data_IF_213606152214
#
_entry.id   IF_213606152214
#
_cell.length_a   1.000
_cell.length_b   1.000
_cell.length_c   1.000
_cell.angle_alpha   90.00
_cell.angle_beta   90.00
_cell.angle_gamma   90.00
#
_symmetry.space_group_name_H-M   'P 1'
#
loop_
_entity.id
_entity.type
_entity.pdbx_description
1 polymer ?
#
# COMPACT_ATOMS: atom_id res chain seq x y z
N UNK A 1 -48.64 1.81 0.81
CA UNK A 1 -48.79 0.61 1.42
C UNK A 1 -47.91 0.21 2.16
N UNK A 2 -47.41 -0.28 3.23
CA UNK A 2 -46.28 -0.41 4.44
C UNK A 2 -45.61 -1.64 3.93
N UNK A 3 -44.43 -1.61 3.58
CA UNK A 3 -43.78 -2.90 2.86
C UNK A 3 -43.35 -3.56 4.13
N UNK A 4 -44.05 -4.59 4.35
CA UNK A 4 -43.96 -5.42 5.72
C UNK A 4 -42.20 -5.83 5.71
N UNK A 5 -41.57 -5.95 7.13
CA UNK A 5 -40.45 -6.65 7.13
C UNK A 5 -40.36 -8.05 6.22
N UNK A 6 -41.03 -8.91 5.84
CA UNK A 6 -40.72 -10.47 5.22
C UNK A 6 -40.70 -9.81 3.86
N UNK A 7 -41.15 -8.66 3.13
CA UNK A 7 -41.17 -8.52 1.72
C UNK A 7 -39.67 -7.49 1.51
N UNK A 8 -39.86 -7.11 2.71
CA UNK A 8 -37.97 -6.63 2.46
C UNK A 8 -36.69 -7.54 2.68
N UNK A 9 -36.74 -8.70 3.20
CA UNK A 9 -36.23 -9.52 3.44
C UNK A 9 -36.15 -10.50 2.61
N UNK A 10 -36.98 -10.85 1.49
CA UNK A 10 -36.72 -11.75 0.40
C UNK A 10 -36.10 -10.92 -0.34
N UNK A 11 -36.33 -9.96 -0.75
CA UNK A 11 -35.59 -8.57 -1.38
C UNK A 11 -34.17 -8.53 -1.41
N UNK A 12 -33.53 -8.28 0.08
CA UNK A 12 -33.08 -8.45 0.70
C UNK A 12 -31.87 -9.89 0.18
N UNK A 13 -32.70 -11.12 0.73
CA UNK A 13 -32.01 -12.04 0.15
C UNK A 13 -31.94 -12.34 -1.01
N UNK A 14 -32.34 -11.93 -2.25
CA UNK A 14 -32.47 -11.84 -3.41
C UNK A 14 -30.83 -10.68 -4.17
N UNK A 15 -31.25 -9.72 -3.79
CA UNK A 15 -29.98 -8.54 -3.41
C UNK A 15 -28.63 -9.05 -2.69
N UNK A 16 -28.90 -9.47 -1.85
CA UNK A 16 -27.59 -10.35 -0.57
C UNK A 16 -26.93 -11.61 -1.41
N UNK A 17 -28.01 -12.19 -2.66
CA UNK A 17 -27.18 -13.33 -3.44
C UNK A 17 -26.74 -12.70 -4.08
N UNK A 18 -27.22 -11.85 -4.99
CA UNK A 18 -26.74 -10.96 -6.49
C UNK A 18 -25.62 -9.93 -6.01
N UNK A 19 -25.72 -9.28 -4.56
CA UNK A 19 -24.25 -8.50 -4.42
C UNK A 19 -23.14 -9.32 -3.17
N UNK A 20 -23.44 -10.75 -2.92
CA UNK A 20 -22.72 -10.90 -2.17
C UNK A 20 -21.14 -10.50 -1.70
N UNK A 21 -20.29 -10.57 -3.11
CA UNK A 21 -19.06 -9.92 -3.14
C UNK A 21 -19.11 -8.78 -2.59
N UNK A 22 -19.96 -7.62 -2.85
CA UNK A 22 -19.93 -6.22 -2.51
C UNK A 22 -19.77 -6.41 -0.83
N UNK A 23 -20.87 -6.72 -0.48
CA UNK A 23 -21.42 -6.69 0.78
C UNK A 23 -20.20 -7.83 1.62
N UNK A 24 -19.59 -8.60 1.05
CA UNK A 24 -18.38 -9.11 1.84
C UNK A 24 -17.47 -8.42 1.85
N UNK A 25 -16.75 -7.81 0.87
CA UNK A 25 -15.72 -6.68 0.82
C UNK A 25 -15.87 -5.60 1.59
N UNK A 26 -17.27 -5.05 1.34
CA UNK A 26 -17.31 -4.19 2.51
C UNK A 26 -17.18 -4.32 3.68
N UNK A 27 -17.61 -5.49 4.50
CA UNK A 27 -17.66 -6.09 5.77
C UNK A 27 -16.13 -6.48 6.16
N UNK A 28 -15.41 -6.75 4.97
CA UNK A 28 -13.88 -6.99 5.04
C UNK A 28 -13.43 -5.19 6.04
N UNK A 29 -13.47 -4.51 5.41
CA UNK A 29 -13.41 -3.04 6.29
C UNK A 29 -13.58 -3.11 7.53
N UNK A 30 -14.70 -3.34 7.60
CA UNK A 30 -15.33 -3.62 8.98
C UNK A 30 -14.41 -3.55 10.33
N UNK A 31 -13.98 -2.98 11.55
CA UNK A 31 -13.54 -2.92 12.44
C UNK A 31 -13.12 -4.30 13.43
N UNK A 32 -14.39 -5.08 13.34
CA UNK A 32 -14.63 -6.63 14.27
C UNK A 32 -13.91 -7.39 13.36
N UNK A 33 -14.03 -7.60 12.36
CA UNK A 33 -13.31 -8.19 11.34
C UNK A 33 -11.69 -7.87 10.97
N UNK A 34 -11.87 -7.17 10.60
CA UNK A 34 -10.31 -6.75 10.88
C UNK A 34 -9.68 -6.61 12.21
N UNK A 35 -10.05 -6.63 13.33
CA UNK A 35 -9.32 -6.84 14.76
C UNK A 35 -9.69 -8.33 14.82
N UNK A 36 -10.03 -9.05 14.19
CA UNK A 36 -10.12 -10.69 14.99
C UNK A 36 -8.76 -11.03 13.50
N UNK A 37 -8.94 -10.62 12.72
CA UNK A 37 -7.62 -11.35 11.91
C UNK A 37 -6.64 -10.78 11.47
N UNK A 38 -5.83 -9.98 12.77
CA UNK A 38 -5.43 -9.23 13.41
C UNK A 38 -4.77 -9.54 14.40
N UNK A 39 -5.67 -9.79 15.34
CA UNK A 39 -5.56 -10.11 16.39
C UNK A 39 -5.00 -11.74 16.42
N UNK A 40 -5.62 -12.55 15.67
CA UNK A 40 -5.33 -14.20 15.12
C UNK A 40 -3.48 -13.99 14.75
N UNK A 41 -3.11 -13.29 13.72
CA UNK A 41 -2.09 -13.33 13.08
C UNK A 41 -1.02 -13.33 13.88
N UNK A 42 -0.89 -12.07 15.17
CA UNK A 42 -0.26 -11.35 16.06
C UNK A 42 -0.20 -12.63 17.18
N UNK A 43 -1.29 -13.25 17.37
CA UNK A 43 -1.00 -14.43 18.39
C UNK A 43 -0.55 -15.27 18.00
N UNK A 44 -0.19 -16.07 16.96
CA UNK A 44 0.46 -16.55 15.85
C UNK A 44 1.89 -16.60 15.78
N UNK A 45 2.56 -15.57 15.81
CA UNK A 45 4.02 -15.00 15.75
C UNK A 45 3.99 -14.72 17.16
N UNK A 46 3.34 -14.90 18.15
CA UNK A 46 3.74 -14.81 19.96
C UNK A 46 3.64 -16.35 20.05
N UNK A 47 2.93 -17.23 19.79
CA UNK A 47 3.30 -18.35 19.62
C UNK A 47 4.69 -18.98 18.92
N UNK A 48 5.08 -18.37 18.24
CA UNK A 48 6.25 -18.93 17.35
C UNK A 48 7.37 -18.39 18.04
N UNK A 49 7.42 -17.25 18.52
CA UNK A 49 8.45 -17.19 19.50
C UNK A 49 8.43 -17.66 20.85
N UNK A 50 7.57 -18.27 21.28
CA UNK A 50 7.90 -19.54 22.66
C UNK A 50 6.69 -18.94 23.61
N UNK A 51 5.66 -17.66 22.82
CA UNK A 51 4.88 -17.72 24.47
C UNK A 51 3.45 -18.74 24.35
N UNK A 52 3.80 -18.85 25.24
CA UNK A 52 2.39 -19.60 25.68
C UNK A 52 0.91 -19.10 26.48
N UNK A 53 1.31 -18.09 27.19
CA UNK A 53 0.21 -17.38 27.68
C UNK A 53 -0.64 -16.23 27.37
N UNK A 54 -1.90 -16.03 27.47
CA UNK A 54 -2.18 -14.90 27.13
C UNK A 54 -2.27 -13.67 28.27
N UNK A 55 -1.55 -14.27 29.25
CA UNK A 55 -1.22 -13.18 29.84
C UNK A 55 0.31 -12.29 29.77
N UNK A 56 0.87 -12.49 28.79
CA UNK A 56 2.42 -12.16 28.37
C UNK A 56 1.86 -11.58 26.52
N UNK A 57 1.05 -11.96 26.17
CA UNK A 57 0.77 -11.61 25.22
C UNK A 57 -0.42 -10.07 25.15
N UNK A 58 -0.04 -8.56 25.21
CA UNK A 58 -0.42 -7.93 25.12
C UNK A 58 -1.19 -7.36 23.71
N UNK A 59 -2.74 -6.94 23.49
CA UNK A 59 -2.93 -6.42 22.27
C UNK A 59 -3.84 -5.78 22.70
N UNK A 60 -4.12 -4.73 22.01
CA UNK A 60 -4.95 -3.81 21.79
C UNK A 60 -5.42 -3.13 20.56
N UNK A 61 -6.48 -2.67 20.38
CA UNK A 61 -7.10 -2.24 19.03
C UNK A 61 -8.12 -1.24 19.35
N UNK A 62 -8.09 0.30 18.31
CA UNK A 62 -8.64 1.02 18.05
C UNK A 62 -8.95 1.39 16.51
N UNK A 63 -10.36 2.19 16.21
CA UNK A 63 -10.30 2.64 15.27
C UNK A 63 -9.76 3.71 15.01
N UNK A 64 -9.23 4.07 13.92
CA UNK A 64 -8.20 4.79 13.05
C UNK A 64 -8.93 6.14 13.50
N UNK A 65 -8.40 7.30 13.92
CA UNK A 65 -8.73 8.46 14.42
C UNK A 65 -8.76 9.47 12.99
N UNK A 66 -9.63 10.02 12.57
CA UNK A 66 -10.42 10.44 11.27
C UNK A 66 -8.91 11.72 10.84
N UNK A 67 -8.84 12.59 11.68
CA UNK A 67 -7.52 13.56 11.32
C UNK A 67 -6.20 12.84 11.31
N UNK A 68 -6.19 11.08 11.38
CA UNK A 68 -4.50 10.71 10.96
C UNK A 68 -4.36 10.40 9.27
N UNK A 69 -3.10 10.71 9.20
CA UNK A 69 -2.91 10.46 7.76
C UNK A 69 -3.07 8.84 7.32
N UNK A 70 -3.23 8.51 5.85
CA UNK A 70 -3.38 7.49 5.26
C UNK A 70 -4.94 7.42 5.57
N UNK A 71 -5.17 6.02 4.97
CA UNK A 71 -6.57 4.94 4.50
C UNK A 71 -7.80 5.19 6.14
N UNK A 72 -8.81 5.88 5.98
CA UNK A 72 -9.73 6.08 6.86
C UNK A 72 -10.61 4.81 7.10
N UNK A 73 -10.12 3.84 6.68
CA UNK A 73 -11.37 2.86 6.94
C UNK A 73 -10.32 1.08 7.06
N UNK A 74 -9.19 2.18 8.58
CA UNK A 74 -7.97 1.15 8.95
C UNK A 74 -8.32 0.97 10.67
N UNK A 75 -7.51 0.31 11.18
CA UNK A 75 -7.50 0.27 12.11
C UNK A 75 -6.02 0.32 13.24
N UNK A 76 -6.23 1.14 14.42
CA UNK A 76 -5.00 1.22 15.16
C UNK A 76 -4.40 -0.06 15.97
N UNK A 77 -3.73 -0.67 15.67
CA UNK A 77 -2.90 -2.09 16.96
C UNK A 77 -1.55 -1.82 17.64
N UNK A 78 -2.08 -2.15 19.05
CA UNK A 78 -0.40 -2.04 19.75
C UNK A 78 -0.62 -3.26 20.37
N UNK A 79 0.71 -4.41 20.13
CA UNK A 79 0.59 -5.48 20.18
C UNK A 79 2.38 -5.77 20.65
N UNK A 80 2.45 -6.27 21.95
CA UNK A 80 3.93 -6.82 22.51
C UNK A 80 3.34 -8.51 22.27
N UNK A 81 4.76 -8.95 21.56
CA UNK A 81 4.76 -10.27 21.17
C UNK A 81 5.65 -10.99 22.64
N UNK A 82 5.83 -12.17 22.68
CA UNK A 82 6.81 -12.80 23.79
C UNK A 82 8.16 -12.45 23.61
N UNK A 83 8.74 -11.86 24.72
CA UNK A 83 10.24 -11.17 24.46
C UNK A 83 10.42 -10.39 23.80
N UNK A 84 9.26 -9.67 23.75
CA UNK A 84 9.63 -7.69 23.15
C UNK A 84 9.67 -7.32 24.76
N UNK A 85 10.66 -6.10 24.58
CA UNK A 85 10.63 -5.45 25.95
C UNK A 85 9.63 -4.35 25.96
N UNK A 86 9.13 -3.57 24.44
CA UNK A 86 8.28 -2.54 24.40
C UNK A 86 7.60 -2.67 23.10
N UNK A 87 6.08 -2.49 23.86
CA UNK A 87 5.15 -2.71 22.50
C UNK A 87 5.08 -2.09 21.04
N UNK A 88 4.75 -2.71 20.08
CA UNK A 88 5.10 -1.92 18.75
C UNK A 88 3.46 -1.65 18.54
N UNK A 89 3.67 -0.31 17.98
CA UNK A 89 2.12 0.00 17.34
C UNK A 89 2.03 -0.05 15.55
N UNK A 90 0.77 -0.22 15.36
CA UNK A 90 0.57 -0.50 13.51
C UNK A 90 -0.54 0.36 13.60
N UNK A 91 -0.35 0.83 12.16
CA UNK A 91 -1.41 1.21 11.64
C UNK A 91 -1.97 -0.13 10.17
N UNK A 92 -3.03 -0.29 10.38
CA UNK A 92 -3.66 -1.66 9.73
C UNK A 92 -4.78 -1.09 8.96
N UNK A 93 -4.27 -1.33 7.68
CA UNK A 93 -5.07 -1.00 6.40
C UNK A 93 -6.32 -2.53 5.78
N UNK A 94 -7.41 -2.34 5.08
CA UNK A 94 -7.79 -3.36 4.36
C UNK A 94 -6.88 -2.79 2.79
N UNK A 95 -6.41 -4.10 2.52
CA UNK A 95 -6.08 -4.32 0.73
C UNK A 95 -7.40 -3.41 -0.25
N UNK A 96 -6.84 -2.46 -1.14
CA UNK A 96 -7.68 -1.94 -2.19
C UNK A 96 -7.99 -2.97 -2.81
N UNK A 97 -9.04 -3.35 -3.10
CA UNK A 97 -9.78 -4.34 -4.06
C UNK A 97 -10.30 -3.29 -5.60
N UNK A 98 -8.72 -3.32 -6.24
CA UNK A 98 -8.64 -2.29 -6.96
C UNK A 98 -9.51 -1.68 -7.67
N UNK A 99 -9.46 -0.17 -7.54
CA UNK A 99 -10.59 1.30 -8.03
C UNK A 99 -11.36 0.60 -9.46
N UNK A 100 -12.47 1.21 -9.39
CA UNK A 100 -13.05 1.23 -10.75
C UNK A 100 -13.67 0.07 -11.17
N UNK A 101 -14.42 -1.09 -10.69
CA UNK A 101 -15.68 -0.66 -11.77
C UNK A 101 -16.76 -0.59 -10.74
N UNK A 102 -18.28 -0.61 -11.02
CA UNK A 102 -19.12 -0.86 -10.52
C UNK A 102 -19.47 -2.51 -11.47
N UNK A 103 -18.39 -3.54 -11.38
CA UNK A 103 -18.35 -4.91 -11.74
C UNK A 103 -19.13 -5.50 -10.03
N UNK A 104 -19.96 -6.11 -10.71
CA UNK A 104 -20.47 -7.21 -9.88
C UNK A 104 -19.85 -8.54 -9.30
N UNK A 105 -18.42 -8.66 -9.30
CA UNK A 105 -17.13 -9.58 -8.71
C UNK A 105 -17.11 -8.94 -8.09
N UNK A 106 -16.49 -9.98 -6.79
CA UNK A 106 -15.30 -10.18 -5.92
C UNK A 106 -13.98 -10.06 -6.72
N UNK A 107 -13.49 -9.15 -6.18
CA UNK A 107 -11.62 -8.83 -6.52
C UNK A 107 -11.17 -9.20 -5.80
N UNK A 108 -10.41 -10.01 -6.69
CA UNK A 108 -9.10 -11.14 -5.22
C UNK A 108 -7.81 -9.44 -5.50
N UNK A 109 -7.41 -9.20 -3.59
CA UNK A 109 -6.21 -8.75 -3.41
C UNK A 109 -5.35 -8.65 -4.46
N UNK A 110 -4.66 -7.46 -4.91
CA UNK A 110 -4.14 -6.91 -5.65
C UNK A 110 -2.31 -7.17 -5.19
N UNK A 111 -1.92 -7.89 -5.92
CA UNK A 111 -0.62 -8.71 -5.41
C UNK A 111 0.53 -7.52 -5.62
N UNK A 112 0.05 -6.74 -6.98
CA UNK A 112 1.33 -5.46 -7.25
C UNK A 112 1.34 -4.43 -5.97
N UNK A 113 0.08 -4.48 -4.99
CA UNK A 113 0.58 -3.34 -4.27
C UNK A 113 1.14 -4.28 -2.89
N UNK A 114 1.19 -5.33 -2.50
CA UNK A 114 2.12 -5.89 -1.71
C UNK A 114 3.17 -5.95 -2.09
N UNK A 115 3.31 -6.17 -3.26
CA UNK A 115 4.94 -6.11 -4.16
C UNK A 115 5.14 -4.88 -3.61
N UNK A 116 4.62 -3.69 -3.85
CA UNK A 116 5.32 -2.41 -4.13
C UNK A 116 5.41 -1.45 -2.42
N UNK A 117 4.47 -2.59 -1.52
CA UNK A 117 4.79 -1.72 0.17
C UNK A 117 5.93 -2.68 0.53
N UNK A 118 6.37 -4.17 -0.02
CA UNK A 118 7.46 -4.38 0.66
C UNK A 118 8.31 -3.97 -0.08
N UNK A 119 8.66 -3.19 -1.46
CA UNK A 119 9.71 -2.69 -2.45
C UNK A 119 10.08 -1.02 -1.40
N UNK A 120 9.15 -0.59 -1.11
CA UNK A 120 9.04 0.83 -0.69
C UNK A 120 9.74 0.34 1.10
N UNK A 121 9.53 -0.36 2.13
CA UNK A 121 10.41 -0.67 3.45
C UNK A 121 11.59 -0.85 2.66
N UNK A 122 12.41 -1.88 1.67
CA UNK A 122 13.35 -1.86 1.44
C UNK A 122 14.21 -0.76 0.84
N UNK A 123 13.70 0.04 0.06
CA UNK A 123 14.32 1.64 -0.01
C UNK A 123 13.98 2.70 1.04
N UNK A 124 13.43 2.09 2.73
CA UNK A 124 13.44 3.15 3.26
C UNK A 124 12.22 4.13 3.08
N UNK A 125 11.43 4.44 2.32
CA UNK A 125 10.80 5.09 1.76
C UNK A 125 8.72 4.84 2.69
N UNK A 126 8.95 3.63 2.92
CA UNK A 126 8.04 2.91 3.28
C UNK A 126 8.12 2.63 4.72
N UNK A 127 6.97 2.01 5.82
CA UNK A 127 7.46 2.10 7.05
C UNK A 127 7.36 0.58 6.55
N UNK A 128 8.19 -0.20 7.61
CA UNK A 128 7.95 -1.68 7.64
C UNK A 128 6.73 -2.65 7.58
N UNK A 129 6.72 -3.34 7.12
CA UNK A 129 4.78 -4.13 6.66
C UNK A 129 5.52 -5.65 6.76
N UNK A 130 3.63 -5.81 7.04
CA UNK A 130 3.47 -7.23 7.17
C UNK A 130 1.96 -7.33 6.27
N UNK A 131 1.95 -8.61 6.25
CA UNK A 131 0.65 -9.03 5.50
C UNK A 131 -0.06 -9.77 5.52
N UNK A 132 -0.96 -9.58 6.05
CA UNK A 132 -2.35 -10.25 7.23
C UNK A 132 -3.20 -11.35 6.13
N UNK A 133 -3.07 -12.54 5.72
CA UNK A 133 -4.01 -13.03 5.11
C UNK A 133 -4.77 -14.05 5.47
N UNK A 134 -6.08 -13.98 6.20
CA UNK A 134 -6.31 -15.32 6.50
C UNK A 134 -6.44 -16.43 6.50
N UNK A 135 -6.12 -17.25 7.28
CA UNK A 135 -5.97 -18.75 7.55
C UNK A 135 -7.36 -19.34 6.87
N UNK A 136 -7.90 -18.97 8.24
CA UNK A 136 -9.59 -19.33 8.12
C UNK A 136 -10.68 -18.56 7.27
N UNK A 137 -11.84 -19.05 7.38
CA UNK A 137 -12.78 -18.47 5.98
C UNK A 137 -13.28 -17.55 6.57
N UNK A 138 -12.67 -16.53 6.45
CA UNK A 138 -13.42 -15.04 7.24
C UNK A 138 -14.25 -14.09 5.75
N UNK A 139 -15.90 -14.74 6.18
CA UNK A 139 -16.68 -13.54 5.43
C UNK A 139 -15.82 -13.61 4.17
N UNK A 140 -15.59 -12.71 2.79
CA UNK A 140 -15.45 -12.99 1.56
C UNK A 140 -14.63 -13.92 1.12
N UNK A 141 -13.72 -14.41 1.85
CA UNK A 141 -12.20 -15.41 1.24
C UNK A 141 -11.14 -14.91 1.00
N UNK A 142 -11.65 -13.31 0.96
CA UNK A 142 -10.69 -12.27 0.32
C UNK A 142 -10.14 -11.24 1.36
N UNK A 143 -10.63 -11.12 2.37
CA UNK A 143 -10.11 -9.58 3.33
C UNK A 143 -8.42 -9.55 3.22
N UNK A 144 -7.74 -8.99 2.92
CA UNK A 144 -6.27 -8.84 3.22
C UNK A 144 -5.77 -7.77 3.73
N UNK A 145 -5.34 -7.62 4.79
CA UNK A 145 -4.81 -7.02 5.55
C UNK A 145 -3.18 -5.88 5.61
N UNK A 146 -2.74 -4.97 5.40
CA UNK A 146 -1.89 -4.26 5.59
C UNK A 146 -1.49 -3.50 6.64
N UNK A 147 -0.59 -4.42 7.66
CA UNK A 147 -0.08 -4.07 8.55
C UNK A 147 1.28 -3.35 8.56
N UNK A 148 1.56 -1.95 8.45
CA UNK A 148 2.39 -0.96 8.49
C UNK A 148 2.69 -0.46 9.60
N UNK A 149 4.21 -0.84 10.48
CA UNK A 149 5.00 -0.23 11.53
C UNK A 149 4.30 1.17 11.75
N UNK A 150 3.88 1.83 13.20
CA UNK A 150 3.84 3.27 12.90
C UNK A 150 5.39 3.69 13.21
N UNK A 151 5.58 4.87 12.60
CA UNK A 151 6.52 5.70 12.66
C UNK A 151 6.23 7.52 13.03
N UNK A 152 6.29 7.62 14.60
CA UNK A 152 6.21 9.21 14.90
C UNK A 152 7.70 10.23 13.86
N UNK A 153 7.96 10.19 13.50
CA UNK A 153 8.75 10.46 12.40
C UNK A 153 8.11 10.94 11.26
N UNK A 154 6.99 10.08 11.33
CA UNK A 154 6.03 10.74 9.77
C UNK A 154 6.03 11.99 9.79
N UNK A 155 6.15 12.97 9.08
CA UNK A 155 5.79 14.31 8.57
C UNK A 155 5.12 14.48 7.29
N UNK A 156 3.47 14.38 7.49
CA UNK A 156 3.07 14.77 6.24
C UNK A 156 3.33 16.12 5.48
N UNK A 157 3.08 15.90 3.95
CA UNK A 157 3.01 17.16 3.34
C UNK A 157 2.02 18.35 4.03
N UNK A 158 1.23 17.89 4.45
CA UNK A 158 -0.18 18.39 4.99
C UNK A 158 0.34 19.12 5.96
N UNK A 159 1.64 18.85 7.18
CA UNK A 159 1.81 19.40 8.05
C UNK A 159 3.30 20.44 7.59
N UNK A 160 3.78 19.60 6.89
CA UNK A 160 5.06 20.89 5.78
C UNK A 160 4.57 21.99 5.76
N UNK A 161 3.50 21.95 5.21
CA UNK A 161 2.91 23.35 4.42
C UNK A 161 2.84 24.27 5.57
N UNK A 162 2.79 23.85 6.80
CA UNK A 162 2.84 24.74 8.03
C UNK A 162 4.19 24.90 8.70
N UNK A 163 5.27 24.33 8.62
CA UNK A 163 6.43 24.52 8.58
C UNK A 163 7.42 25.12 7.59
N UNK A 164 6.82 25.48 6.39
CA UNK A 164 7.84 26.14 5.05
C UNK A 164 8.93 24.60 4.87
N UNK A 165 9.06 23.63 5.60
CA UNK A 165 10.23 22.78 5.84
C UNK A 165 9.81 21.82 4.66
N UNK A 166 9.26 21.37 3.60
CA UNK A 166 9.25 20.74 2.15
C UNK A 166 10.37 21.00 1.90
N UNK A 167 11.42 19.55 2.28
CA UNK A 167 12.21 19.34 1.35
C UNK A 167 11.99 19.25 -0.22
N UNK A 168 12.65 19.29 -1.22
CA UNK A 168 12.78 19.53 -2.66
C UNK A 168 13.30 18.24 -2.98
N UNK A 169 14.19 17.71 -1.82
CA UNK A 169 14.65 16.23 -2.67
C UNK A 169 13.25 14.52 -2.34
N UNK A 170 12.63 15.40 -0.79
CA UNK A 170 11.52 14.57 -1.01
C UNK A 170 11.03 14.36 -1.97
N UNK A 171 10.03 15.52 -2.57
CA UNK A 171 9.47 15.73 -3.88
C UNK A 171 9.67 15.06 -4.90
N UNK A 172 11.22 15.57 -5.47
CA UNK A 172 11.59 14.91 -6.26
C UNK A 172 11.81 13.24 -5.74
N UNK A 173 11.80 12.63 -4.90
CA UNK A 173 11.60 11.52 -4.83
C UNK A 173 10.12 10.67 -4.82
N UNK A 174 9.49 11.54 -4.23
CA UNK A 174 7.64 11.14 -4.57
C UNK A 174 7.30 11.01 -6.00
N UNK A 175 7.94 11.72 -6.63
CA UNK A 175 7.58 12.16 -8.40
C UNK A 175 8.72 10.67 -9.03
N UNK A 176 9.67 10.53 -8.77
CA UNK A 176 10.41 9.22 -9.35
C UNK A 176 9.11 7.97 -8.78
N UNK A 177 9.11 7.92 -7.49
CA UNK A 177 8.42 6.60 -7.15
C UNK A 177 6.94 6.57 -7.92
N UNK A 178 6.08 8.04 -8.11
CA UNK A 178 4.89 7.70 -8.57
C UNK A 178 5.19 7.40 -10.34
N UNK A 179 6.48 7.37 -10.78
CA UNK A 179 6.24 6.70 -12.29
C UNK A 179 7.05 5.97 -12.23
N UNK A 180 8.09 5.46 -11.44
CA UNK A 180 8.65 4.41 -11.36
C UNK A 180 8.06 3.18 -10.89
N UNK A 181 7.15 3.15 -10.17
CA UNK A 181 6.32 1.91 -9.47
C UNK A 181 4.75 2.22 -9.74
N UNK A 182 4.72 3.22 -10.70
CA UNK A 182 3.03 3.36 -11.11
C UNK A 182 2.26 3.48 -9.88
N UNK A 183 2.30 3.85 -8.72
CA UNK A 183 1.73 4.59 -7.32
C UNK A 183 1.06 5.70 -7.62
N UNK A 184 -0.39 5.70 -7.36
CA UNK A 184 -1.30 6.85 -7.02
C UNK A 184 -1.53 7.23 -5.42
N UNK A 185 -2.28 8.16 -5.35
CA UNK A 185 -2.80 8.40 -4.45
C UNK A 185 -1.88 8.82 -3.47
N UNK A 186 -0.79 9.73 -3.96
CA UNK A 186 0.27 10.42 -3.16
C UNK A 186 -0.24 11.83 -2.91
N UNK A 187 -1.22 12.24 -2.57
CA UNK A 187 -1.89 13.36 -1.95
C UNK A 187 -1.07 13.49 -0.21
N UNK A 188 -1.34 15.10 0.17
CA UNK A 188 -0.32 15.31 1.41
C UNK A 188 -0.71 14.87 2.83
N UNK A 189 -1.53 13.75 2.69
CA UNK A 189 -1.64 13.09 3.68
C UNK A 189 -1.18 11.65 3.89
N UNK A 190 -0.52 11.12 2.64
CA UNK A 190 -0.74 9.61 2.55
C UNK A 190 1.32 9.44 2.35
N UNK A 191 1.73 11.34 1.69
CA UNK A 191 2.83 11.43 1.47
C UNK A 191 3.38 12.37 2.39
N UNK A 192 5.13 12.44 2.29
CA UNK A 192 5.70 13.48 3.07
C UNK A 192 7.30 13.25 3.29
N UNK A 193 7.84 13.32 4.36
CA UNK A 193 9.19 13.26 4.62
C UNK A 193 9.25 12.47 6.17
N UNK A 194 10.52 11.62 6.19
CA UNK A 194 10.67 11.31 7.95
C UNK A 194 11.33 12.54 7.94
N UNK A 195 11.26 12.91 9.75
CA UNK A 195 11.89 14.01 10.60
C UNK A 195 13.16 14.02 10.73
N UNK A 196 13.72 14.85 10.29
CA UNK A 196 15.26 14.97 10.15
C UNK A 196 15.94 14.17 9.46
N UNK A 197 15.08 13.78 8.15
CA UNK A 197 15.73 13.58 6.92
C UNK A 197 15.46 14.18 5.70
N UNK A 198 15.86 13.84 4.39
CA UNK A 198 15.66 14.31 3.22
C UNK A 198 14.63 13.01 2.65
N UNK A 199 14.44 11.90 2.91
CA UNK A 199 14.26 11.01 2.59
C UNK A 199 12.60 11.08 2.60
N UNK A 200 11.98 10.57 1.12
CA UNK A 200 10.51 10.87 1.10
C UNK A 200 10.26 10.16 2.37
N UNK A 201 8.64 9.90 2.71
CA UNK A 201 7.88 8.65 3.35
C UNK A 201 6.28 8.95 2.85
N UNK A 202 6.20 7.50 2.38
CA UNK A 202 4.74 7.01 1.92
C UNK A 202 4.44 6.03 2.98
N UNK A 203 2.91 6.21 3.10
CA UNK A 203 2.23 5.98 4.61
C UNK A 203 1.37 5.11 3.84
N UNK A 204 0.79 5.86 2.51
CA UNK A 204 0.01 4.97 1.73
C UNK A 204 -0.61 4.91 0.25
N UNK A 205 -0.69 4.32 -0.57
CA UNK A 205 -0.69 4.55 -1.93
C UNK A 205 -1.77 3.59 -2.57
N UNK A 206 -1.77 4.48 -3.92
CA UNK A 206 -2.69 3.20 -4.63
C UNK A 206 -1.52 2.61 -5.89
N UNK A 207 -1.36 1.14 -6.30
CA UNK A 207 -0.91 0.94 -7.92
C UNK A 207 -2.56 1.25 -8.67
N UNK A 208 -1.27 1.85 -9.80
CA UNK A 208 -2.57 2.05 -11.52
C UNK A 208 -2.89 0.56 -12.08
N UNK A 209 -3.89 0.96 -12.70
CA UNK A 209 -4.09 0.02 -13.16
C UNK A 209 -3.31 -0.53 -14.25
N UNK A 210 -2.49 0.20 -15.05
CA UNK A 210 -1.58 0.28 -16.52
C UNK A 210 -0.48 1.11 -16.30
N UNK A 211 0.46 0.26 -17.02
CA UNK A 211 1.96 0.42 -17.10
C UNK A 211 2.00 1.71 -17.95
N UNK A 212 2.12 2.64 -17.62
CA UNK A 212 2.57 3.84 -18.83
C UNK A 212 3.53 4.53 -18.68
N UNK A 213 4.50 4.52 -19.47
CA UNK A 213 5.77 4.94 -19.94
C UNK A 213 5.66 6.34 -19.76
N UNK A 214 6.00 7.34 -18.21
CA UNK A 214 6.61 8.95 -18.76
C UNK A 214 7.64 9.11 -19.22
N UNK A 215 7.80 9.79 -20.05
CA UNK A 215 9.15 10.59 -20.01
C UNK A 215 9.74 11.26 -18.70
N UNK A 216 10.34 10.70 -17.93
CA UNK A 216 10.71 10.96 -16.45
C UNK A 216 11.31 12.46 -16.54
N UNK A 217 12.59 12.46 -17.22
CA UNK A 217 13.50 13.04 -17.71
C UNK A 217 12.58 14.32 -18.33
N UNK A 218 12.23 14.70 -19.33
CA UNK A 218 11.12 15.85 -20.17
C UNK A 218 9.72 16.03 -18.24
N UNK A 219 9.74 15.05 -17.57
CA UNK A 219 8.74 15.57 -16.05
C UNK A 219 9.83 16.51 -15.18
N UNK A 220 11.07 16.23 -15.25
CA UNK A 220 12.06 16.30 -14.01
C UNK A 220 12.51 17.95 -14.31
N UNK A 221 12.64 18.07 -15.88
CA UNK A 221 12.98 19.11 -16.53
C UNK A 221 12.09 20.59 -16.61
N UNK A 222 11.08 19.87 -16.58
CA UNK A 222 9.67 20.98 -16.90
C UNK A 222 9.16 21.27 -16.08
N UNK A 223 8.55 22.67 -16.09
CA UNK A 223 7.70 23.57 -15.22
C UNK A 223 6.57 22.87 -15.25
N UNK A 224 6.08 21.37 -15.31
CA UNK A 224 5.01 21.35 -14.98
C UNK A 224 4.22 20.65 -13.78
N UNK A 225 3.14 21.13 -13.68
CA UNK A 225 2.06 20.87 -12.67
C UNK A 225 1.97 19.61 -12.09
N UNK A 226 2.07 18.74 -11.09
CA UNK A 226 2.06 17.85 -10.05
C UNK A 226 0.77 17.55 -9.90
N UNK A 227 -0.47 16.55 -11.06
CA UNK A 227 -1.56 16.64 -10.96
C UNK A 227 -2.37 16.02 -9.40
N UNK A 228 -1.57 15.74 -8.76
CA UNK A 228 -1.80 15.16 -7.27
C UNK A 228 -1.53 16.13 -6.48
N UNK A 229 -0.61 16.98 -6.62
CA UNK A 229 -0.68 17.98 -5.25
C UNK A 229 -1.60 19.15 -5.23
N UNK A 230 -1.14 19.70 -4.34
CA UNK A 230 -2.01 21.34 -4.20
C UNK A 230 -0.71 22.38 -4.27
N UNK A 231 -1.32 23.75 -5.22
CA UNK A 231 -0.89 24.79 -5.62
C UNK A 231 0.83 24.96 -5.01
N UNK A 232 0.83 24.63 -3.41
CA UNK A 232 2.05 25.11 -3.12
C UNK A 232 3.13 23.93 -3.15
N UNK A 233 3.29 22.65 -3.15
CA UNK A 233 3.95 21.57 -3.22
C UNK A 233 4.52 21.73 -4.69
N UNK A 234 3.26 22.20 -5.83
CA UNK A 234 3.51 21.92 -7.26
C UNK A 234 4.14 23.61 -7.22
N UNK A 235 4.30 24.88 -6.57
CA UNK A 235 5.23 25.95 -6.71
C UNK A 235 6.17 25.56 -6.25
N UNK A 236 6.91 24.90 -4.94
CA UNK A 236 8.04 24.55 -4.48
C UNK A 236 8.97 23.77 -5.47
N UNK A 237 8.15 22.65 -5.79
CA UNK A 237 8.57 21.52 -6.91
C UNK A 237 9.52 22.58 -7.67
N UNK A 238 8.20 23.81 -9.11
CA UNK A 238 8.45 24.79 -9.88
C UNK A 238 9.35 25.37 -9.26
N UNK A 239 9.65 26.27 -8.30
CA UNK A 239 10.94 27.50 -8.03
C UNK A 239 12.59 26.32 -7.97
N UNK A 240 12.35 25.26 -7.77
CA UNK A 240 14.05 24.64 -7.96
C UNK A 240 14.22 24.35 -9.27
N UNK A 241 15.07 24.89 -10.07
CA UNK A 241 15.56 24.86 -11.47
C UNK A 241 15.73 22.83 -11.42
N UNK A 242 15.54 22.76 -12.99
CA UNK A 242 15.51 21.58 -13.57
C UNK A 242 17.19 20.79 -13.40
N UNK A 243 18.05 21.76 -13.46
CA UNK A 243 19.09 20.53 -12.99
C UNK A 243 19.29 20.45 -11.72
N UNK A 244 19.06 20.86 -10.46
CA UNK A 244 18.87 20.56 -9.56
C UNK A 244 18.13 19.10 -9.21
N UNK A 245 16.69 19.56 -9.82
CA UNK A 245 16.24 18.01 -9.45
C UNK A 245 16.82 17.00 -10.34
N UNK A 246 17.52 16.79 -11.33
CA UNK A 246 17.86 15.80 -12.37
C UNK A 246 19.15 15.50 -11.31
N UNK A 247 20.18 16.28 -10.11
CA UNK A 247 21.18 15.82 -9.89
C UNK A 247 20.31 15.35 -8.41
N UNK A 248 19.52 15.33 -8.00
CA UNK A 248 18.39 15.15 -6.77
C UNK A 248 18.31 13.25 -7.44
N UNK A 249 17.67 13.45 -8.25
CA UNK A 249 17.15 12.06 -8.66
C UNK A 249 18.06 11.08 -9.20
N UNK A 250 19.23 11.50 -10.25
CA UNK A 250 20.63 10.77 -9.99
C UNK A 250 21.10 10.15 -8.74
N UNK A 251 20.73 11.04 -7.42
CA UNK A 251 21.57 10.50 -6.31
C UNK A 251 20.92 9.59 -5.47
N UNK A 252 19.37 9.76 -5.69
CA UNK A 252 18.31 8.89 -4.48
C UNK A 252 18.08 7.18 -5.83
N UNK A 253 18.82 7.52 -6.67
CA UNK A 253 18.61 6.10 -7.94
C UNK A 253 19.73 5.60 -7.67
N UNK A 254 20.86 6.28 -7.46
CA UNK A 254 22.37 5.36 -7.46
C UNK A 254 22.21 4.67 -5.81
N UNK A 255 21.27 5.84 -5.11
CA UNK A 255 21.20 5.18 -3.37
C UNK A 255 20.11 4.31 -2.96
N UNK A 256 18.71 4.32 -3.67
CA UNK A 256 18.02 3.09 -3.62
C UNK A 256 18.33 1.67 -4.03
N UNK A 257 19.61 1.50 -5.24
CA UNK A 257 19.93 0.26 -5.73
C UNK A 257 18.87 -0.67 -6.43
N UNK A 258 17.71 -0.41 -7.32
CA UNK A 258 16.23 -0.43 -7.38
C UNK A 258 16.43 -1.61 -8.09
N UNK A 259 17.40 -1.92 -8.84
CA UNK A 259 17.58 -3.29 -9.34
C UNK A 259 17.73 -4.63 -8.50
N UNK A 260 18.57 -4.88 -7.70
CA UNK A 260 18.53 -5.55 -6.70
C UNK A 260 17.30 -5.31 -5.76
N UNK A 261 16.77 -4.33 -5.22
CA UNK A 261 15.77 -4.34 -4.35
C UNK A 261 14.43 -5.12 -5.24
N UNK A 262 14.23 -4.63 -6.24
CA UNK A 262 13.36 -5.27 -7.15
C UNK A 262 13.14 -6.73 -6.55
N UNK A 263 14.54 -7.51 -6.73
CA UNK A 263 14.66 -9.13 -7.07
C UNK A 263 14.20 -9.64 -5.41
N UNK A 264 14.75 -8.74 -4.52
CA UNK A 264 14.93 -9.07 -3.23
C UNK A 264 13.14 -9.04 -2.45
N UNK A 265 12.31 -7.82 -3.29
CA UNK A 265 11.20 -7.28 -2.93
C UNK A 265 10.37 -9.01 -3.09
N UNK A 266 10.17 -9.24 -4.58
CA UNK A 266 9.94 -10.22 -5.39
C UNK A 266 9.82 -11.83 -4.55
N UNK A 267 11.41 -12.25 -3.81
CA UNK A 267 11.41 -12.94 -3.32
C UNK A 267 10.78 -13.04 -1.63
N UNK A 268 10.83 -11.81 -1.14
CA UNK A 268 10.01 -11.72 0.63
C UNK A 268 8.34 -11.82 -0.07
N UNK A 269 8.07 -11.77 -0.83
CA UNK A 269 6.30 -11.93 -0.85
C UNK A 269 5.69 -13.04 -1.54
N UNK A 270 7.11 -14.08 -1.25
CA UNK A 270 6.94 -14.98 -2.10
C UNK A 270 5.78 -16.32 -1.47
N UNK A 271 5.45 -15.87 -0.27
CA UNK A 271 4.72 -16.66 0.54
C UNK A 271 3.47 -16.06 0.61
N UNK A 272 3.52 -14.77 0.66
CA UNK A 272 1.68 -13.79 0.23
C UNK A 272 1.49 -14.44 -1.29
N UNK A 273 2.19 -14.04 -2.22
CA UNK A 273 1.99 -14.67 -3.56
C UNK A 273 1.32 -16.25 -3.74
N UNK A 274 1.93 -17.31 -3.21
CA UNK A 274 1.44 -18.46 -3.14
C UNK A 274 0.17 -18.76 -2.44
N UNK A 275 -0.04 -18.05 -1.46
CA UNK A 275 -1.31 -18.01 -0.41
C UNK A 275 -2.64 -17.47 -1.45
N UNK A 276 -1.69 -16.44 -2.29
CA UNK A 276 -2.80 -15.47 -2.68
C UNK A 276 -3.24 -16.45 -4.45
N UNK A 277 -2.12 -17.49 -4.73
CA UNK A 277 -3.29 -18.17 -5.60
C UNK A 277 -3.68 -19.42 -5.52
N UNK A 278 -3.49 -19.80 -4.15
CA UNK A 278 -4.15 -20.98 -3.42
C UNK A 278 -6.08 -20.13 -3.34
N UNK A 279 -6.03 -18.70 -2.74
CA UNK A 279 -7.01 -18.00 -2.47
C UNK A 279 -7.60 -17.90 -4.59
N UNK A 280 -7.08 -17.94 -4.91
CA UNK A 280 -7.57 -17.43 -6.88
C UNK A 280 -8.14 -18.65 -7.46
N UNK A 281 -7.78 -19.80 -6.80
CA UNK A 281 -7.94 -21.01 -7.36
C UNK A 281 -9.46 -20.84 -6.71
N UNK A 282 -9.68 -20.90 -5.75
CA UNK A 282 -11.24 -20.84 -4.94
C UNK A 282 -12.10 -19.99 -5.38
N UNK A 283 -11.92 -19.19 -6.17
CA UNK A 283 -12.94 -18.44 -6.87
C UNK A 283 -13.07 -17.99 -8.25
N UNK A 284 -11.97 -19.03 -8.65
CA UNK A 284 -11.63 -19.46 -10.30
C UNK A 284 -12.98 -20.87 -10.71
N UNK A 285 -14.15 -20.80 -10.26
CA UNK A 285 -14.99 -21.69 -11.34
C UNK A 285 -15.65 -20.87 -12.33
N UNK A 286 -15.24 -19.71 -12.79
CA UNK A 286 -15.47 -19.46 -14.45
C UNK A 286 -14.19 -19.21 -14.86
N UNK A 287 -14.53 -19.78 -16.14
CA UNK A 287 -13.29 -19.91 -16.80
C UNK A 287 -13.15 -18.96 -17.95
N UNK A 288 -13.04 -17.62 -17.66
CA UNK A 288 -12.96 -16.13 -18.60
C UNK A 288 -11.69 -15.46 -17.95
N UNK A 289 -11.16 -15.58 -17.00
CA UNK A 289 -10.30 -14.72 -16.56
C UNK A 289 -8.84 -15.31 -17.04
N UNK A 290 -8.09 -14.45 -17.82
CA UNK A 290 -6.97 -14.68 -18.84
C UNK A 290 -5.40 -14.15 -18.02
N UNK A 291 -5.41 -13.57 -16.91
CA UNK A 291 -4.14 -13.01 -16.54
C UNK A 291 -4.07 -13.68 -14.62
N UNK A 292 -3.39 -14.16 -14.37
CA UNK A 292 -3.20 -14.92 -13.07
C UNK A 292 -2.21 -14.27 -12.33
N UNK A 293 -2.75 -14.22 -10.36
CA UNK A 293 -1.85 -13.42 -9.76
C UNK A 293 -0.32 -13.61 -10.38
N UNK A 294 -0.06 -14.74 -10.72
CA UNK A 294 0.93 -14.70 -11.09
C UNK A 294 1.99 -14.00 -12.43
N UNK A 295 0.99 -13.98 -13.78
CA UNK A 295 1.86 -13.36 -15.01
C UNK A 295 1.70 -11.62 -14.38
N UNK A 296 0.46 -11.37 -13.74
CA UNK A 296 0.23 -10.11 -13.63
C UNK A 296 1.82 -9.53 -12.73
N UNK A 297 1.72 -10.33 -11.69
CA UNK A 297 2.86 -9.70 -10.93
C UNK A 297 4.26 -10.04 -11.87
N UNK A 298 4.65 -10.39 -12.95
CA UNK A 298 5.66 -10.90 -13.33
C UNK A 298 5.92 -9.88 -14.59
N UNK A 299 5.04 -9.25 -15.06
CA UNK A 299 4.90 -8.33 -16.06
C UNK A 299 4.88 -6.89 -15.52
N UNK A 300 4.60 -6.80 -14.26
CA UNK A 300 4.85 -5.69 -13.72
C UNK A 300 5.80 -5.75 -12.94
N UNK A 301 6.70 -6.38 -12.78
CA UNK A 301 8.21 -6.64 -12.60
C UNK A 301 9.01 -6.03 -13.39
N UNK A 302 8.57 -6.90 -14.78
CA UNK A 302 9.64 -6.18 -15.77
C UNK A 302 8.95 -5.01 -16.27
N UNK A 303 8.13 -4.20 -16.10
CA UNK A 303 7.79 -3.23 -16.40
C UNK A 303 9.21 -2.09 -15.43
N UNK A 304 8.75 -2.10 -14.53
CA UNK A 304 9.28 -1.44 -13.47
C UNK A 304 11.12 -2.09 -13.56
N UNK A 305 11.55 -2.70 -13.68
CA UNK A 305 13.01 -3.08 -14.05
C UNK A 305 13.02 -2.46 -15.60
N UNK A 306 12.36 -2.15 -16.34
CA UNK A 306 12.67 -1.85 -17.53
C UNK A 306 12.49 -0.60 -17.53
N UNK A 307 11.70 0.35 -16.47
CA UNK A 307 11.75 1.90 -16.53
C UNK A 307 13.04 1.95 -15.52
N UNK A 308 13.22 1.35 -14.86
CA UNK A 308 14.19 2.01 -13.85
C UNK A 308 15.85 1.86 -14.97
N UNK A 309 15.86 0.65 -15.99
CA UNK A 309 16.88 0.89 -16.35
C UNK A 309 17.10 1.95 -17.73
N UNK A 310 15.67 2.64 -18.24
CA UNK A 310 15.78 3.22 -19.30
C UNK A 310 15.74 4.61 -18.57
N UNK A 311 15.57 5.04 -17.32
CA UNK A 311 15.66 6.39 -16.61
C UNK A 311 17.08 6.75 -16.25
N UNK A 312 17.99 5.45 -15.98
CA UNK A 312 19.26 5.55 -15.44
C UNK A 312 20.09 6.10 -16.85
N UNK A 313 19.64 5.13 -17.69
CA UNK A 313 20.06 5.14 -19.05
C UNK A 313 19.98 6.70 -19.53
N UNK A 314 19.20 7.09 -19.25
CA UNK A 314 18.41 8.80 -20.22
C UNK A 314 19.19 9.52 -19.41
N UNK A 315 20.04 9.15 -17.76
CA UNK A 315 20.16 10.09 -16.78
C UNK A 315 21.91 9.81 -16.67
N UNK A 316 22.46 8.72 -17.50
CA UNK A 316 23.63 8.74 -17.76
C UNK A 316 24.16 7.88 -16.75
N UNK A 317 23.60 7.31 -15.96
CA UNK A 317 23.65 6.15 -14.75
C UNK A 317 24.28 4.46 -15.16
N UNK A 318 25.20 4.18 -15.03
CA UNK A 318 25.59 3.03 -15.44
C UNK A 318 24.66 2.02 -13.90
N UNK A 319 23.97 1.40 -13.82
CA UNK A 319 22.88 0.99 -13.17
C UNK A 319 22.80 -1.21 -13.79
#
# INVERSE_FOLDING_TARGET
MKSGFFKAYASFDELRANNHYQVAAWADGGFDIMNKAVRSHFHLQHGQKGGTSEIDFHYSSMPRPKDMPGSHYGILVTVQLHGEEYPTKYSVNCHHFGLRDFSRRARFPDIREIYIYKLLELIEVGPAVQFILPKEWICSRAGTYIATKWRDDFISLSDLEKEEDVSVEALVQLILLHILFYIEHLHKYNCGQWRDTKTAAIVDFMPRESCYRRDVKKFLLGDGCVPFWDDIHSDLFSKCCGEKRLEVAKKWLQEWDLLSKIDKAAALIKNERDRMKMLENGFTRYEELIDTVTDDLEYFISKIKSNVKNLSSALGLDV
#
